data_IF_019579764267
#
_entry.id   IF_019579764267
#
_cell.length_a   1.000
_cell.length_b   1.000
_cell.length_c   1.000
_cell.angle_alpha   90.00
_cell.angle_beta   90.00
_cell.angle_gamma   90.00
#
_symmetry.space_group_name_H-M   'P 1'
#
loop_
_entity.id
_entity.type
_entity.pdbx_description
1 polymer ?
#
# COMPACT_ATOMS: atom_id res chain seq x y z
N UNK A 1 -19.68 -29.05 -8.48
CA UNK A 1 -19.31 -27.76 -7.79
C UNK A 1 -19.71 -28.00 -6.42
N UNK A 2 -19.04 -27.89 -5.14
CA UNK A 2 -19.37 -27.85 -3.87
C UNK A 2 -19.46 -26.39 -3.85
N UNK A 3 -20.39 -25.53 -3.42
CA UNK A 3 -20.83 -24.04 -3.40
C UNK A 3 -19.84 -24.34 -2.17
N UNK A 4 -18.90 -22.99 -2.21
CA UNK A 4 -17.93 -22.83 -1.29
C UNK A 4 -18.07 -21.96 -0.48
N UNK A 5 -18.77 -22.95 1.02
CA UNK A 5 -19.00 -22.39 1.86
C UNK A 5 -18.12 -21.48 2.79
N UNK A 6 -18.69 -20.21 3.31
CA UNK A 6 -17.54 -18.99 4.06
C UNK A 6 -17.59 -20.05 5.64
N UNK A 7 -16.06 -20.15 5.60
CA UNK A 7 -15.31 -20.70 6.60
C UNK A 7 -15.64 -19.61 8.10
N UNK A 8 -16.30 -19.92 8.70
CA UNK A 8 -17.39 -18.36 9.40
C UNK A 8 -16.59 -19.00 10.65
N UNK A 9 -16.09 -20.45 11.33
CA UNK A 9 -15.34 -20.71 12.83
C UNK A 9 -13.72 -19.82 12.58
N UNK A 10 -13.37 -19.95 11.27
CA UNK A 10 -12.25 -19.06 11.22
C UNK A 10 -12.00 -17.37 10.80
N UNK A 11 -13.68 -17.46 10.94
CA UNK A 11 -13.59 -15.33 11.04
C UNK A 11 -14.49 -14.91 11.85
N UNK A 12 -14.91 -15.49 12.76
CA UNK A 12 -15.77 -15.44 13.84
C UNK A 12 -16.00 -14.33 14.56
N UNK A 13 -14.76 -13.83 14.76
CA UNK A 13 -14.02 -12.56 15.35
C UNK A 13 -14.18 -11.39 14.65
N UNK A 14 -14.06 -11.57 13.15
CA UNK A 14 -14.10 -10.45 12.02
C UNK A 14 -15.67 -10.23 12.07
N UNK A 15 -16.50 -11.30 11.81
CA UNK A 15 -18.10 -10.76 11.73
C UNK A 15 -18.50 -10.65 13.22
N UNK A 16 -18.01 -11.11 14.12
CA UNK A 16 -18.61 -10.31 15.48
C UNK A 16 -17.94 -9.02 15.30
N UNK A 17 -16.70 -8.40 15.26
CA UNK A 17 -16.48 -7.28 15.23
C UNK A 17 -17.33 -6.22 14.14
N UNK A 18 -17.16 -6.81 13.31
CA UNK A 18 -18.16 -5.77 11.87
C UNK A 18 -19.55 -5.91 12.17
N UNK A 19 -20.24 -6.66 12.88
CA UNK A 19 -21.48 -6.50 13.24
C UNK A 19 -21.32 -5.26 14.71
N UNK A 20 -21.09 -4.92 15.43
CA UNK A 20 -20.94 -4.16 16.39
C UNK A 20 -20.05 -2.30 15.21
N UNK A 21 -19.50 -2.65 14.35
CA UNK A 21 -19.10 -1.18 13.28
C UNK A 21 -20.24 -1.07 12.39
N UNK A 22 -21.03 -1.96 12.53
CA UNK A 22 -22.98 -1.61 11.30
C UNK A 22 -23.61 -0.69 12.16
N UNK A 23 -23.38 -1.30 13.82
CA UNK A 23 -24.29 -0.92 14.76
C UNK A 23 -23.82 1.18 14.26
N UNK A 24 -22.85 1.54 14.60
CA UNK A 24 -22.25 2.71 14.45
C UNK A 24 -21.67 3.42 13.10
N UNK A 25 -22.45 2.71 11.80
CA UNK A 25 -21.82 2.96 10.70
C UNK A 25 -22.48 4.46 10.32
N UNK A 26 -22.16 5.32 10.02
CA UNK A 26 -22.44 6.78 8.93
C UNK A 26 -21.74 7.17 7.95
N UNK A 27 -21.11 5.96 7.14
CA UNK A 27 -20.56 6.37 6.25
C UNK A 27 -21.19 6.49 4.72
N UNK A 28 -22.45 5.85 4.71
CA UNK A 28 -23.13 5.58 3.74
C UNK A 28 -23.21 6.76 2.47
N UNK A 29 -23.60 7.92 2.78
CA UNK A 29 -23.13 9.26 1.82
C UNK A 29 -22.08 9.19 1.51
N UNK A 30 -20.85 9.02 1.78
CA UNK A 30 -19.43 8.82 1.52
C UNK A 30 -19.89 8.05 -0.19
N UNK A 31 -19.22 9.01 -1.26
CA UNK A 31 -18.73 8.73 -2.70
C UNK A 31 -17.09 7.67 -2.62
N UNK A 32 -16.85 7.18 -3.66
CA UNK A 32 -15.95 6.64 -4.35
C UNK A 32 -14.59 7.63 -4.66
N UNK A 33 -15.30 8.50 -4.57
CA UNK A 33 -13.98 9.77 -5.11
C UNK A 33 -13.12 10.07 -3.75
N UNK A 34 -11.85 10.58 -3.69
CA UNK A 34 -10.87 11.09 -2.52
C UNK A 34 -11.42 12.66 -2.64
N UNK A 35 -11.94 12.83 -1.29
CA UNK A 35 -12.32 14.08 -1.00
C UNK A 35 -10.86 15.33 -1.17
N UNK A 36 -9.93 14.43 -0.67
CA UNK A 36 -8.49 15.64 -0.40
C UNK A 36 -8.00 15.42 -1.79
N UNK A 37 -8.03 15.09 -2.92
CA UNK A 37 -7.27 14.51 -4.34
C UNK A 37 -6.18 13.82 -3.96
N UNK A 38 -6.26 12.61 -2.15
CA UNK A 38 -4.55 11.98 -2.63
C UNK A 38 -4.62 10.63 -2.74
N UNK A 39 -3.75 10.15 -3.42
CA UNK A 39 -3.48 8.83 -2.86
C UNK A 39 -2.34 8.18 -2.25
N UNK A 40 -2.62 7.30 -1.89
CA UNK A 40 -0.92 7.17 -0.62
C UNK A 40 -0.75 5.37 -0.75
N UNK A 41 0.65 5.15 -1.59
CA UNK A 41 1.08 4.03 -1.95
C UNK A 41 2.26 3.82 -0.45
N UNK A 42 1.38 2.59 0.47
CA UNK A 42 2.63 2.31 1.53
C UNK A 42 2.74 0.73 1.39
N UNK A 43 3.36 0.52 3.14
CA UNK A 43 3.72 -0.81 2.97
C UNK A 43 2.14 -1.85 3.89
N UNK A 44 2.42 -2.96 3.65
CA UNK A 44 1.33 -3.46 3.98
C UNK A 44 1.34 -3.79 5.89
N UNK A 45 2.54 -3.39 6.12
CA UNK A 45 3.08 -3.28 7.37
C UNK A 45 1.82 -2.79 8.80
N UNK A 46 1.25 -3.79 9.25
CA UNK A 46 0.34 -3.73 10.41
C UNK A 46 0.55 -2.65 11.51
N UNK A 47 1.94 -2.14 11.53
CA UNK A 47 2.10 -1.00 12.63
C UNK A 47 1.46 0.49 11.83
N UNK A 48 1.17 0.33 10.28
CA UNK A 48 0.70 1.54 9.94
C UNK A 48 -0.30 1.63 9.60
N UNK A 49 -0.90 2.73 10.66
CA UNK A 49 -2.68 3.20 10.36
C UNK A 49 -2.32 4.35 9.25
N UNK A 50 -2.61 4.18 7.79
CA UNK A 50 -2.12 5.15 6.93
C UNK A 50 -3.10 6.79 7.18
N UNK A 51 -4.31 6.25 7.35
CA UNK A 51 -5.12 7.57 7.90
C UNK A 51 -4.70 8.34 8.59
N UNK A 52 -4.19 7.88 9.84
CA UNK A 52 -3.91 8.18 11.26
C UNK A 52 -2.58 9.34 10.95
N UNK A 53 -1.23 8.88 10.25
CA UNK A 53 -0.44 8.96 10.16
C UNK A 53 -0.80 10.50 9.72
N UNK A 54 -1.62 10.68 8.24
CA UNK A 54 -1.69 12.01 7.96
C UNK A 54 -2.92 13.24 8.42
N UNK A 55 -3.41 12.54 9.00
CA UNK A 55 -4.78 13.03 9.88
C UNK A 55 -5.88 13.04 9.08
N UNK A 56 -5.90 12.20 7.95
CA UNK A 56 -7.56 12.05 7.13
C UNK A 56 -8.46 10.79 7.95
N UNK A 57 -9.48 11.06 7.13
CA UNK A 57 -10.45 10.27 7.71
C UNK A 57 -10.95 9.37 6.34
N UNK A 58 -12.28 8.08 6.92
CA UNK A 58 -12.76 7.68 5.78
C UNK A 58 -13.38 8.55 4.34
N UNK A 59 -13.27 8.21 3.37
CA UNK A 59 -13.48 9.03 1.86
C UNK A 59 -12.60 9.82 1.56
N UNK A 60 -11.17 10.57 2.51
CA UNK A 60 -10.44 11.55 2.28
C UNK A 60 -9.78 11.51 1.03
N UNK A 61 -9.21 10.14 1.10
CA UNK A 61 -8.02 9.60 0.59
C UNK A 61 -8.22 8.09 -0.39
N UNK A 62 -7.20 7.74 -1.13
CA UNK A 62 -6.98 6.68 -1.56
C UNK A 62 -5.74 5.96 -1.42
N UNK A 63 -6.28 4.77 -0.56
CA UNK A 63 -4.62 3.87 -0.09
C UNK A 63 -4.38 2.68 -0.70
N UNK A 64 -2.98 2.30 -1.37
CA UNK A 64 -2.79 1.41 -1.92
C UNK A 64 -1.78 0.67 -0.42
N UNK A 65 -1.73 -0.47 -0.62
CA UNK A 65 -0.87 -1.18 0.09
C UNK A 65 -0.08 -2.87 -0.16
N UNK A 66 1.15 -3.10 -0.21
CA UNK A 66 1.69 -3.94 -0.76
C UNK A 66 2.73 -4.29 0.29
N UNK A 67 3.98 -5.34 -0.29
CA UNK A 67 4.97 -5.49 0.76
C UNK A 67 5.82 -4.39 0.33
N UNK A 68 6.64 -3.75 1.20
CA UNK A 68 7.67 -2.54 0.19
C UNK A 68 6.69 -1.44 0.00
N UNK A 69 5.77 -1.16 0.19
CA UNK A 69 5.26 0.00 -1.02
C UNK A 69 5.68 0.52 -2.22
N UNK A 70 5.75 -0.91 -3.05
CA UNK A 70 6.51 -0.94 -4.09
C UNK A 70 5.74 -0.26 -5.12
N UNK A 71 5.95 0.26 -6.33
CA UNK A 71 5.10 0.85 -7.44
C UNK A 71 5.31 -0.87 -8.57
N UNK A 72 4.09 -1.32 -8.66
CA UNK A 72 4.32 -2.58 -9.45
C UNK A 72 2.97 -2.18 -10.43
N UNK A 73 2.98 -2.77 -11.73
CA UNK A 73 2.11 -2.90 -12.58
C UNK A 73 0.22 -2.41 -12.32
N UNK A 74 0.13 -3.30 -11.10
CA UNK A 74 -0.90 -3.41 -10.25
C UNK A 74 -1.22 -1.77 -9.61
N UNK A 75 -0.49 -1.35 -8.89
CA UNK A 75 -0.24 0.32 -8.46
C UNK A 75 -0.58 1.35 -9.46
N UNK A 76 0.39 1.08 -10.88
CA UNK A 76 0.44 1.76 -11.65
C UNK A 76 -0.90 1.77 -12.35
N UNK A 77 -1.84 0.92 -12.82
CA UNK A 77 -3.34 0.39 -13.05
C UNK A 77 -4.10 1.39 -12.83
N UNK A 78 -3.73 1.15 -10.84
CA UNK A 78 -5.16 1.55 -10.10
C UNK A 78 -4.81 3.36 -9.88
N UNK A 79 -3.41 3.53 -9.85
CA UNK A 79 -3.43 5.09 -9.85
C UNK A 79 -3.42 5.45 -11.30
N UNK A 80 -3.31 4.73 -12.75
CA UNK A 80 -4.64 5.77 -13.91
C UNK A 80 -5.98 5.90 -13.30
N UNK A 81 -6.85 4.69 -12.81
CA UNK A 81 -8.30 4.53 -12.48
C UNK A 81 -8.49 5.83 -11.69
N UNK A 82 -7.49 5.77 -10.76
CA UNK A 82 -7.56 6.73 -9.39
C UNK A 82 -7.83 8.72 -9.82
N UNK A 83 -6.64 8.47 -11.13
CA UNK A 83 -6.57 10.15 -11.50
C UNK A 83 -7.39 10.48 -12.09
N UNK A 84 -7.49 9.69 -12.79
CA UNK A 84 -9.25 10.01 -13.89
C UNK A 84 -10.49 9.88 -13.74
N UNK A 85 -10.75 9.37 -12.86
CA UNK A 85 -12.19 8.81 -11.99
C UNK A 85 -12.48 9.20 -10.79
N UNK A 86 -11.14 9.50 -9.91
CA UNK A 86 -11.70 8.93 -8.54
C UNK A 86 -10.86 10.61 -7.63
N UNK A 87 -10.70 11.51 -8.54
CA UNK A 87 -10.19 12.77 -7.86
C UNK A 87 -9.01 13.11 -7.41
N UNK A 88 -8.21 11.79 -8.17
CA UNK A 88 -6.99 12.12 -7.32
C UNK A 88 -6.15 12.58 -7.91
N UNK A 89 -5.10 14.31 -7.32
CA UNK A 89 -4.41 14.89 -8.10
C UNK A 89 -3.15 15.00 -7.73
N UNK A 90 -2.63 13.66 -6.17
CA UNK A 90 -1.20 13.95 -5.83
C UNK A 90 -1.60 12.46 -5.05
N UNK A 91 -0.04 12.11 -5.44
CA UNK A 91 0.33 10.88 -5.06
C UNK A 91 1.35 10.91 -4.01
N UNK A 92 1.68 10.07 -2.80
CA UNK A 92 2.59 9.91 -1.97
C UNK A 92 3.18 8.53 -2.13
N UNK A 93 4.17 8.50 -2.44
CA UNK A 93 5.08 7.06 -2.14
C UNK A 93 5.73 7.00 -0.74
N UNK A 94 4.94 6.00 0.29
CA UNK A 94 5.12 5.74 1.60
C UNK A 94 6.40 4.65 2.07
N UNK A 95 7.10 4.22 1.95
CA UNK A 95 7.55 3.20 2.69
C UNK A 95 8.12 3.61 4.20
N UNK A 96 8.91 2.93 4.74
CA UNK A 96 8.94 2.79 6.16
C UNK A 96 9.94 1.60 6.75
N UNK A 97 10.69 2.79 7.56
CA UNK A 97 12.18 2.22 8.78
C UNK A 97 11.24 0.61 9.32
N UNK A 98 12.42 -0.02 9.24
CA UNK A 98 12.43 -1.12 9.89
C UNK A 98 11.34 -2.54 9.26
N UNK A 99 11.63 -2.28 7.87
CA UNK A 99 10.58 -2.93 6.90
C UNK A 99 11.28 -4.27 6.46
N UNK A 100 10.40 -5.46 7.02
CA UNK A 100 11.05 -6.32 5.91
C UNK A 100 11.23 -6.67 4.97
N UNK A 101 11.00 -6.18 3.39
CA UNK A 101 11.26 -5.83 2.77
C UNK A 101 12.87 -5.32 2.09
N UNK A 102 13.18 -4.62 3.62
CA UNK A 102 14.49 -3.82 3.51
C UNK A 102 15.70 -4.83 4.02
N UNK A 103 15.57 -6.05 5.06
CA UNK A 103 16.45 -6.62 5.66
C UNK A 103 17.05 -7.86 4.75
N UNK A 104 16.30 -8.10 3.73
CA UNK A 104 17.28 -8.90 2.97
C UNK A 104 16.99 -8.67 1.58
N UNK A 105 18.18 -9.42 0.43
CA UNK A 105 17.68 -9.23 -0.76
C UNK A 105 16.65 -10.13 -1.16
N UNK A 106 16.32 -10.15 -2.62
CA UNK A 106 15.86 -11.65 -3.43
C UNK A 106 15.91 -13.12 -3.23
N UNK A 107 17.37 -12.92 -3.74
CA UNK A 107 17.57 -14.24 -3.32
C UNK A 107 17.56 -15.06 -1.77
N UNK A 108 17.76 -14.33 -0.78
CA UNK A 108 17.48 -14.60 0.66
C UNK A 108 16.20 -14.90 1.05
N UNK A 109 14.81 -14.35 0.62
CA UNK A 109 13.71 -14.51 0.47
C UNK A 109 13.27 -16.02 0.27
N UNK A 110 13.87 -15.93 -1.35
CA UNK A 110 13.16 -17.77 -1.96
C UNK A 110 14.26 -18.81 -1.10
N UNK A 111 15.56 -18.29 -0.27
CA UNK A 111 16.31 -19.70 0.30
C UNK A 111 15.73 -19.55 1.55
N UNK A 112 14.94 -18.77 2.11
CA UNK A 112 14.33 -18.84 3.41
C UNK A 112 12.82 -19.43 3.60
N UNK A 113 12.30 -19.05 2.35
CA UNK A 113 10.83 -19.70 2.25
C UNK A 113 11.20 -21.20 1.75
N UNK A 114 11.86 -21.53 1.13
CA UNK A 114 12.07 -22.74 0.67
C UNK A 114 12.98 -23.62 1.72
N UNK A 115 13.97 -23.36 2.17
CA UNK A 115 14.74 -23.92 3.33
C UNK A 115 13.44 -24.26 5.19
N UNK A 116 12.85 -23.78 4.71
CA UNK A 116 11.36 -23.60 6.46
C UNK A 116 10.14 -24.46 5.52
N UNK A 117 10.08 -23.79 4.78
CA UNK A 117 8.43 -24.58 3.80
C UNK A 117 8.42 -25.81 2.87
N UNK A 118 9.85 -25.84 1.86
CA UNK A 118 9.75 -26.75 1.27
C UNK A 118 9.37 -26.13 -0.10
N UNK A 119 9.45 -24.96 -0.54
CA UNK A 119 8.53 -24.03 -1.71
C UNK A 119 9.38 -23.22 -2.50
N UNK A 120 9.69 -24.08 -3.70
CA UNK A 120 10.14 -23.30 -4.44
C UNK A 120 9.18 -21.74 -4.92
N UNK A 121 9.73 -20.85 -4.88
CA UNK A 121 9.78 -19.13 -5.41
C UNK A 121 10.04 -18.48 -6.27
N UNK A 122 11.28 -18.85 -6.48
CA UNK A 122 12.34 -18.73 -7.45
C UNK A 122 11.29 -17.97 -9.09
N UNK A 123 10.16 -18.32 -9.40
CA UNK A 123 9.42 -17.44 -10.16
C UNK A 123 8.61 -16.07 -9.82
N UNK A 124 8.12 -16.17 -8.41
CA UNK A 124 7.85 -14.64 -8.19
C UNK A 124 9.28 -13.93 -7.88
N UNK A 125 8.76 -12.40 -8.71
CA UNK A 125 9.66 -11.23 -7.89
C UNK A 125 8.56 -10.56 -6.75
N UNK A 126 9.44 -10.68 -5.33
CA UNK A 126 8.88 -10.09 -4.42
C UNK A 126 9.08 -8.61 -4.21
N UNK A 127 10.47 -8.02 -5.30
CA UNK A 127 10.84 -6.53 -5.27
C UNK A 127 11.53 -5.54 -3.94
N UNK A 128 12.23 -6.63 -3.41
CA UNK A 128 12.92 -6.33 -2.25
C UNK A 128 13.54 -4.83 -2.06
N UNK A 129 13.97 -4.09 -1.48
CA UNK A 129 14.19 -2.63 -1.14
C UNK A 129 15.45 -2.54 -0.08
N UNK A 130 16.72 -3.57 -0.49
CA UNK A 130 17.50 -3.40 0.84
C UNK A 130 18.10 -1.52 1.00
N UNK A 131 18.16 -1.07 -0.57
CA UNK A 131 18.57 0.03 -0.73
C UNK A 131 16.97 0.76 -0.28
N UNK A 132 16.33 1.58 0.80
CA UNK A 132 15.30 1.81 0.48
C UNK A 132 15.14 3.67 0.03
N UNK A 133 16.00 4.02 -0.35
CA UNK A 133 16.21 5.49 -0.99
C UNK A 133 16.15 4.94 -2.28
N UNK A 134 17.07 4.42 -2.87
CA UNK A 134 17.14 4.08 -4.11
C UNK A 134 16.03 3.35 -4.73
N UNK A 135 15.60 2.11 -4.18
CA UNK A 135 14.20 1.92 -4.41
C UNK A 135 13.07 2.81 -4.59
N UNK A 136 12.87 3.89 -3.67
CA UNK A 136 12.05 4.71 -3.23
C UNK A 136 11.90 5.98 -4.95
N UNK A 137 13.18 6.36 -5.26
CA UNK A 137 13.83 7.05 -6.00
C UNK A 137 13.33 6.08 -7.86
N UNK A 138 13.34 5.18 -7.27
CA UNK A 138 12.85 4.31 -8.64
C UNK A 138 11.04 4.38 -9.04
N UNK A 139 10.85 4.46 -7.49
CA UNK A 139 9.40 3.99 -7.46
C UNK A 139 8.39 5.09 -7.91
N UNK A 140 9.55 6.50 -7.92
CA UNK A 140 8.84 7.40 -8.03
C UNK A 140 8.74 7.80 -9.35
N UNK A 141 10.13 7.76 -10.09
CA UNK A 141 10.21 7.84 -11.62
C UNK A 141 9.50 7.23 -12.23
N UNK A 142 9.15 5.73 -11.89
CA UNK A 142 7.99 5.02 -12.62
C UNK A 142 6.58 5.48 -12.67
N UNK A 143 6.19 6.10 -11.31
CA UNK A 143 5.14 7.06 -11.70
C UNK A 143 5.14 8.52 -12.45
N UNK A 144 6.11 9.10 -12.32
CA UNK A 144 5.87 10.52 -13.25
C UNK A 144 6.42 10.47 -14.53
N UNK A 145 7.60 8.98 -15.12
CA UNK A 145 7.14 8.85 -16.95
C UNK A 145 6.56 7.57 -16.88
N UNK A 146 5.33 7.43 -16.17
CA UNK A 146 4.15 6.62 -16.84
C UNK A 146 3.31 7.26 -17.97
N UNK A 147 3.22 6.83 -18.66
CA UNK A 147 2.55 7.51 -19.93
C UNK A 147 0.99 7.52 -20.17
N UNK A 148 0.52 6.87 -19.78
CA UNK A 148 -0.87 7.21 -18.91
C UNK A 148 -1.47 7.21 -18.16
N UNK A 149 -0.52 7.96 -17.36
CA UNK A 149 -1.18 8.81 -15.73
C UNK A 149 -1.32 10.01 -16.15
N UNK A 150 -2.18 10.29 -16.16
CA UNK A 150 -2.94 12.05 -16.15
C UNK A 150 -1.96 12.55 -16.02
N UNK A 151 -2.14 14.01 -16.56
CA UNK A 151 -0.94 14.89 -16.70
C UNK A 151 -1.55 15.67 -15.50
N UNK A 152 -0.24 16.73 -15.00
CA UNK A 152 -0.03 17.77 -14.04
C UNK A 152 -0.44 16.97 -12.54
N UNK A 153 -0.43 15.61 -12.52
CA UNK A 153 -0.61 15.11 -11.22
C UNK A 153 0.68 14.96 -9.94
N UNK A 154 0.86 15.85 -9.10
CA UNK A 154 2.26 15.67 -8.35
C UNK A 154 2.20 14.65 -7.30
N UNK A 155 3.45 13.88 -7.80
CA UNK A 155 4.21 12.99 -7.24
C UNK A 155 5.60 13.16 -6.02
N UNK A 156 4.98 12.52 -4.90
CA UNK A 156 6.03 13.18 -3.46
C UNK A 156 6.22 11.64 -3.23
N UNK A 157 7.90 11.76 -2.38
CA UNK A 157 7.75 10.49 -2.06
C UNK A 157 8.60 10.79 -0.08
N UNK A 158 8.43 9.76 0.79
CA UNK A 158 8.73 10.26 2.29
C UNK A 158 8.50 8.57 3.12
N UNK A 159 9.62 9.02 3.66
CA UNK A 159 9.79 7.76 4.31
C UNK A 159 9.04 7.71 6.12
N UNK A 160 8.39 6.93 6.08
CA UNK A 160 7.49 6.77 7.22
C UNK A 160 8.66 6.22 8.73
N UNK A 161 8.80 6.90 10.11
CA UNK A 161 9.79 6.21 10.66
C UNK A 161 8.46 5.17 11.70
N UNK A 162 8.53 3.95 11.71
CA UNK A 162 7.56 3.29 12.28
C UNK A 162 8.14 3.17 14.47
N UNK A 163 8.76 4.34 14.39
CA UNK A 163 8.98 4.44 16.04
C UNK A 163 8.57 5.27 16.59
N UNK A 164 9.15 6.90 15.74
CA UNK A 164 8.47 8.11 15.71
C UNK A 164 7.50 8.85 15.32
N UNK A 165 6.83 7.82 14.69
CA UNK A 165 5.77 8.15 13.64
C UNK A 165 5.29 9.78 12.68
N UNK A 166 7.13 9.96 12.51
CA UNK A 166 7.33 11.18 11.52
C UNK A 166 7.20 10.73 10.01
N UNK A 167 7.12 11.48 9.01
CA UNK A 167 7.51 11.31 7.89
C UNK A 167 8.55 12.25 7.40
N UNK A 168 9.52 11.15 6.85
CA UNK A 168 11.01 12.28 6.44
C UNK A 168 10.88 12.41 4.76
N UNK A 169 10.54 14.02 4.32
CA UNK A 169 10.35 13.66 2.70
C UNK A 169 11.40 13.28 1.94
N UNK A 170 11.64 12.90 1.00
CA UNK A 170 12.24 12.67 0.17
C UNK A 170 12.74 13.68 -0.86
N UNK A 171 14.03 13.75 -0.75
CA UNK A 171 14.44 14.74 -1.99
C UNK A 171 14.94 14.11 -2.56
N UNK A 172 14.66 13.83 -4.28
CA UNK A 172 15.11 12.82 -5.46
C UNK A 172 14.65 13.14 -6.52
#
# INVERSE_FOLDING_TARGET
MEQGHFPTDGFADVLGANSEYVSQFKYSELTGRAAKGLAIVTCMDSRINPLSVIGMKSGDVKILRNAGARVTEDVLRTLVLATYLLNVNRILVMPHTDCKMAENDEADFHQLIDEKYGVNTSSLEFRTSRDQRGSLAIDLNRIRSYPLLREGVAVAGGIYDVKTGAIEPFEG
#
